data_IF_526578449054
#
_entry.id   IF_526578449054
#
_cell.length_a   1.000
_cell.length_b   1.000
_cell.length_c   1.000
_cell.angle_alpha   90.00
_cell.angle_beta   90.00
_cell.angle_gamma   90.00
#
_symmetry.space_group_name_H-M   'P 1'
#
loop_
_entity.id
_entity.type
_entity.pdbx_description
1 polymer ?
#
# COMPACT_ATOMS: atom_id res chain seq x y z
N UNK A 1 7.83 2.49 -16.15
CA UNK A 1 7.15 1.52 -15.14
C UNK A 1 7.79 1.54 -13.65
N UNK A 2 7.56 2.27 -12.81
CA UNK A 2 7.59 1.90 -11.54
C UNK A 2 6.81 1.91 -10.35
N UNK A 3 7.36 0.94 -9.48
CA UNK A 3 6.49 0.60 -8.50
C UNK A 3 6.76 1.31 -7.61
N UNK A 4 5.87 1.40 -6.76
CA UNK A 4 5.58 1.89 -5.06
C UNK A 4 4.83 1.34 -4.25
N UNK A 5 5.73 1.47 -3.10
CA UNK A 5 5.58 0.09 -1.68
C UNK A 5 4.66 0.87 -0.47
N UNK A 6 3.89 0.53 0.14
CA UNK A 6 3.26 0.82 1.24
C UNK A 6 3.82 0.33 2.35
N UNK A 7 4.24 -0.10 3.13
CA UNK A 7 4.41 -0.61 4.40
C UNK A 7 3.17 -0.47 5.79
N UNK A 8 3.09 -1.31 6.17
CA UNK A 8 1.85 -0.77 7.87
C UNK A 8 1.94 -1.72 8.64
N UNK A 9 2.29 -1.22 9.67
CA UNK A 9 1.98 -1.77 11.36
C UNK A 9 0.41 -1.17 11.86
N UNK A 10 -0.22 -2.40 11.54
CA UNK A 10 -1.71 -1.97 12.09
C UNK A 10 -2.29 -3.21 13.23
N UNK A 11 -2.66 -2.42 14.28
CA UNK A 11 -2.98 -2.75 15.52
C UNK A 11 -4.21 -3.97 15.26
N UNK A 12 -4.32 -4.96 15.98
CA UNK A 12 -5.16 -6.08 15.47
C UNK A 12 -6.47 -5.46 15.69
N UNK A 13 -7.08 -4.86 16.77
CA UNK A 13 -8.42 -3.98 16.83
C UNK A 13 -8.79 -3.41 15.84
N UNK A 14 -7.75 -2.77 14.80
CA UNK A 14 -8.09 -1.75 13.35
C UNK A 14 -7.70 -2.56 12.54
N UNK A 15 -7.70 -3.73 12.01
CA UNK A 15 -7.64 -4.56 11.17
C UNK A 15 -8.45 -4.32 10.26
N UNK A 16 -9.91 -4.58 10.33
CA UNK A 16 -10.89 -5.16 10.03
C UNK A 16 -11.15 -3.49 9.28
N UNK A 17 -11.10 -2.69 10.02
CA UNK A 17 -11.19 -1.27 9.41
C UNK A 17 -10.38 -0.86 8.55
N UNK A 18 -8.92 -0.96 8.79
CA UNK A 18 -7.94 -0.77 7.49
C UNK A 18 -8.46 -1.47 6.04
N UNK A 19 -8.68 -2.65 6.01
CA UNK A 19 -8.94 -3.59 4.93
C UNK A 19 -10.33 -3.02 4.26
N UNK A 20 -11.35 -1.92 5.32
CA UNK A 20 -12.43 -1.61 4.65
C UNK A 20 -12.15 -0.55 3.63
N UNK A 21 -11.27 0.36 4.90
CA UNK A 21 -11.11 1.78 4.19
C UNK A 21 -9.77 1.65 2.82
N UNK A 22 -9.28 0.64 2.68
CA UNK A 22 -8.42 0.26 1.77
C UNK A 22 -9.53 0.21 0.52
N UNK A 23 -10.23 -0.79 0.90
CA UNK A 23 -10.85 -0.77 -0.14
C UNK A 23 -12.08 -0.09 -0.61
N UNK A 24 -12.86 0.43 0.27
CA UNK A 24 -13.99 1.80 0.03
C UNK A 24 -13.36 3.17 -0.53
N UNK A 25 -12.21 3.28 0.19
CA UNK A 25 -11.49 4.76 -0.23
C UNK A 25 -10.64 4.51 -0.68
N UNK A 26 -9.28 4.18 -0.52
CA UNK A 26 -8.00 4.14 -1.23
C UNK A 26 -7.57 3.68 -2.73
N UNK A 27 -8.49 2.32 -3.03
CA UNK A 27 -8.36 1.96 -3.91
C UNK A 27 -8.88 2.46 -4.78
N UNK A 28 -10.52 3.13 -4.70
CA UNK A 28 -11.08 3.45 -5.73
C UNK A 28 -10.39 4.90 -6.35
N UNK A 29 -9.75 5.89 -5.11
CA UNK A 29 -8.89 7.07 -5.31
C UNK A 29 -7.90 6.93 -6.60
N UNK A 30 -7.23 5.53 -5.88
CA UNK A 30 -5.91 5.20 -6.65
C UNK A 30 -6.16 4.70 -7.93
N UNK A 31 -7.06 4.18 -8.73
CA UNK A 31 -7.72 3.59 -9.68
C UNK A 31 -8.13 4.83 -10.88
N UNK A 32 -8.55 5.90 -10.16
CA UNK A 32 -8.69 7.26 -11.10
C UNK A 32 -7.93 8.13 -11.76
N UNK A 33 -6.20 7.48 -10.88
CA UNK A 33 -5.46 8.38 -11.65
C UNK A 33 -4.94 7.96 -13.30
N UNK A 34 -4.50 9.19 -13.45
CA UNK A 34 -3.76 9.26 -15.08
C UNK A 34 -2.68 8.34 -14.51
N UNK A 35 -2.21 7.13 -15.84
CA UNK A 35 -0.63 6.23 -15.77
C UNK A 35 -1.17 5.33 -14.53
N UNK A 36 -2.14 4.71 -13.63
CA UNK A 36 -2.43 3.93 -13.00
C UNK A 36 -2.23 2.71 -13.62
N UNK A 37 -1.74 1.91 -13.10
CA UNK A 37 -1.14 0.26 -14.04
C UNK A 37 -2.18 -0.97 -13.40
N UNK A 38 -1.59 -0.98 -12.14
CA UNK A 38 -2.25 -1.92 -10.63
C UNK A 38 -2.04 -2.08 -9.59
N UNK A 39 -2.45 -2.04 -8.43
CA UNK A 39 -2.36 -2.40 -7.01
C UNK A 39 -2.74 -4.21 -7.16
N UNK A 40 -1.69 -4.27 -5.52
CA UNK A 40 -2.03 -5.12 -4.68
C UNK A 40 -2.20 -4.94 -3.75
N UNK A 41 -3.01 -5.45 -2.59
CA UNK A 41 -3.23 -4.93 -1.34
C UNK A 41 -3.05 -6.63 -1.08
N UNK A 42 -1.82 -6.36 0.03
CA UNK A 42 -1.33 -8.23 0.51
C UNK A 42 -1.56 -8.00 2.58
N UNK A 43 -1.16 -9.12 2.70
CA UNK A 43 -1.12 -9.24 4.16
C UNK A 43 0.10 -9.98 4.40
N UNK A 44 0.59 -9.84 5.12
CA UNK A 44 1.94 -10.88 5.44
C UNK A 44 1.34 -11.71 6.64
N UNK A 45 2.54 -13.34 5.96
CA UNK A 45 1.62 -14.43 7.03
C UNK A 45 1.27 -13.67 8.95
N UNK A 46 0.66 -14.84 9.08
CA UNK A 46 0.52 -14.57 10.22
C UNK A 46 1.75 -15.29 10.72
N UNK A 47 2.27 -14.76 12.31
CA UNK A 47 3.37 -15.20 12.73
C UNK A 47 3.90 -16.94 12.44
N UNK A 48 3.14 -17.29 12.73
CA UNK A 48 3.07 -19.16 12.93
C UNK A 48 3.94 -19.23 11.78
N UNK A 49 2.85 -18.75 10.58
CA UNK A 49 3.28 -19.12 9.00
C UNK A 49 4.46 -18.72 8.73
N UNK A 50 4.49 -17.28 9.14
CA UNK A 50 5.80 -16.81 8.91
C UNK A 50 7.36 -17.32 9.66
N UNK A 51 7.31 -17.85 10.32
CA UNK A 51 7.86 -18.83 11.08
C UNK A 51 8.61 -20.15 10.49
N UNK A 52 7.32 -20.41 10.11
CA UNK A 52 7.76 -22.48 9.28
C UNK A 52 8.34 -21.81 8.13
N UNK A 53 7.90 -20.61 7.35
CA UNK A 53 9.29 -20.59 6.18
C UNK A 53 10.52 -20.08 6.61
N UNK A 54 10.62 -19.71 7.64
CA UNK A 54 11.98 -18.58 7.90
C UNK A 54 11.96 -17.51 7.36
N UNK A 55 11.10 -16.66 7.42
CA UNK A 55 10.50 -15.49 7.25
C UNK A 55 11.29 -14.37 7.93
N UNK A 56 12.10 -12.76 7.13
CA UNK A 56 12.59 -12.34 8.85
C UNK A 56 11.79 -11.66 8.97
N UNK A 57 12.08 -11.35 10.33
CA UNK A 57 10.93 -11.29 11.57
C UNK A 57 10.84 -9.21 10.68
N UNK A 58 9.14 -9.29 11.25
CA UNK A 58 9.44 -7.56 10.92
C UNK A 58 7.86 -6.90 11.83
N UNK A 59 7.58 -5.97 12.05
CA UNK A 59 6.77 -5.12 12.88
C UNK A 59 5.55 -5.01 12.15
N UNK A 60 5.82 -5.14 10.80
CA UNK A 60 4.60 -4.71 9.70
C UNK A 60 3.90 -5.89 9.42
N UNK A 61 2.62 -5.75 8.71
CA UNK A 61 1.74 -6.58 8.46
C UNK A 61 0.57 -6.23 7.42
N UNK A 62 0.95 -5.35 7.10
CA UNK A 62 0.37 -5.06 5.62
C UNK A 62 1.01 -4.46 4.75
N UNK A 63 0.78 -4.81 2.70
CA UNK A 63 1.62 -3.61 2.39
C UNK A 63 0.43 -3.26 1.02
N UNK A 64 0.33 -2.06 0.60
CA UNK A 64 0.02 -1.56 -0.60
C UNK A 64 0.81 -1.56 -1.86
N UNK A 65 1.17 -2.63 -2.88
CA UNK A 65 1.88 -2.47 -3.94
C UNK A 65 1.96 -1.55 -5.37
N UNK A 66 1.82 -0.54 -5.67
CA UNK A 66 1.07 -0.41 -6.75
C UNK A 66 1.95 0.32 -7.99
N UNK A 67 1.75 0.43 -9.10
CA UNK A 67 2.51 0.40 -10.48
C UNK A 67 1.74 2.08 -11.12
N UNK A 68 2.56 2.72 -11.29
CA UNK A 68 2.12 3.52 -12.61
C UNK A 68 2.94 3.92 -13.47
N UNK A 69 2.30 4.28 -14.70
CA UNK A 69 3.71 4.11 -16.17
C UNK A 69 4.77 5.14 -15.44
N UNK A 70 4.61 6.56 -14.65
CA UNK A 70 6.19 6.94 -14.31
C UNK A 70 5.90 7.52 -13.00
N UNK A 71 7.23 7.95 -12.41
CA UNK A 71 7.45 8.70 -10.89
C UNK A 71 6.56 9.38 -11.28
N UNK A 72 6.70 10.42 -12.78
CA UNK A 72 5.33 11.65 -12.78
C UNK A 72 4.26 11.81 -12.00
N UNK A 73 3.58 10.88 -13.01
CA UNK A 73 2.24 10.34 -12.99
C UNK A 73 2.09 9.96 -11.31
N UNK A 74 2.77 9.15 -10.22
CA UNK A 74 2.60 9.06 -9.46
C UNK A 74 3.00 10.23 -8.65
N UNK A 75 3.41 11.07 -8.53
CA UNK A 75 3.63 11.94 -7.55
C UNK A 75 2.31 13.28 -8.12
N UNK A 76 1.89 13.44 -9.34
CA UNK A 76 0.65 13.89 -9.70
C UNK A 76 -0.66 12.96 -8.39
N UNK A 77 -0.75 11.92 -8.22
CA UNK A 77 -1.18 11.36 -7.51
C UNK A 77 -1.05 11.66 -6.14
N UNK A 78 0.25 11.90 -5.52
CA UNK A 78 0.43 12.23 -4.18
C UNK A 78 0.01 13.44 -3.98
N UNK A 79 -0.35 14.40 -5.01
CA UNK A 79 -0.61 16.04 -4.86
C UNK A 79 -2.01 16.08 -4.82
N UNK A 80 -3.07 14.85 -5.44
CA UNK A 80 -4.06 14.89 -5.96
C UNK A 80 -5.15 15.28 -4.42
N UNK A 81 -6.20 15.69 -4.82
CA UNK A 81 -7.65 15.96 -4.15
C UNK A 81 -7.64 14.78 -3.33
N UNK A 82 -7.90 13.77 -4.03
CA UNK A 82 -8.01 12.16 -3.87
C UNK A 82 -7.70 11.58 -2.72
N UNK A 83 -6.30 12.00 -2.92
CA UNK A 83 -5.07 11.65 -2.06
C UNK A 83 -5.19 12.41 -0.62
N UNK A 84 -5.28 13.24 -0.89
CA UNK A 84 -5.40 14.41 0.42
C UNK A 84 -6.39 13.64 1.54
N UNK A 85 -7.91 13.29 0.40
CA UNK A 85 -8.73 12.37 1.63
C UNK A 85 -8.79 11.17 1.72
N UNK A 86 -7.98 10.45 1.02
CA UNK A 86 -8.02 8.75 1.22
C UNK A 86 -6.66 8.46 2.00
N UNK A 87 -5.38 9.01 1.81
CA UNK A 87 -4.34 8.78 2.42
C UNK A 87 -4.61 9.05 4.38
N UNK A 88 -5.24 10.09 4.77
CA UNK A 88 -5.20 10.43 6.18
C UNK A 88 -6.53 9.67 7.05
N UNK A 89 -7.29 9.17 5.96
CA UNK A 89 -7.89 8.10 6.60
C UNK A 89 -7.33 6.86 6.80
N UNK A 90 -6.45 6.38 5.64
CA UNK A 90 -5.99 5.11 5.88
C UNK A 90 -4.77 4.94 7.11
N UNK A 91 -3.91 6.30 6.84
CA UNK A 91 -2.75 5.53 7.64
C UNK A 91 -2.61 6.26 9.21
N UNK A 92 -4.22 7.18 9.82
CA UNK A 92 -4.60 7.57 10.70
C UNK A 92 -5.14 5.74 11.20
N UNK A 93 -5.23 5.17 11.11
CA UNK A 93 -5.47 3.28 11.17
C UNK A 93 -4.39 2.60 11.71
N UNK A 94 -3.19 3.23 11.54
CA UNK A 94 -2.24 2.62 11.92
C UNK A 94 -1.24 3.12 12.84
N UNK A 95 -0.54 2.15 13.19
CA UNK A 95 0.80 2.70 14.30
C UNK A 95 2.17 3.41 13.28
N UNK A 96 2.42 2.68 12.27
CA UNK A 96 3.88 3.27 11.67
C UNK A 96 3.05 3.17 10.08
N UNK A 97 3.88 3.59 8.96
CA UNK A 97 3.57 3.48 7.49
C UNK A 97 4.84 3.91 7.62
N UNK A 98 5.82 3.06 6.46
CA UNK A 98 7.02 3.32 5.56
C UNK A 98 6.40 3.07 3.84
N UNK A 99 7.56 3.70 3.56
CA UNK A 99 6.83 3.52 1.89
C UNK A 99 8.59 3.36 0.81
N UNK A 100 8.30 3.20 -0.27
CA UNK A 100 9.85 2.67 -0.65
C UNK A 100 9.62 3.05 -2.56
N UNK A 101 10.24 3.44 -3.25
CA UNK A 101 9.80 3.40 -4.75
C UNK A 101 10.89 2.51 -5.69
N UNK A 102 10.29 2.54 -6.63
CA UNK A 102 11.36 0.74 -7.42
C UNK A 102 11.17 1.23 -8.87
N UNK A 103 12.52 1.54 -9.40
CA UNK A 103 12.52 1.14 -10.97
C UNK A 103 11.71 -0.17 -11.42
N UNK A 104 10.99 -0.59 -12.15
CA UNK A 104 10.93 -2.02 -12.85
C UNK A 104 11.74 -2.27 -13.57
N UNK A 105 12.67 -3.06 -13.70
CA UNK A 105 13.58 -3.46 -15.05
C UNK A 105 13.18 -4.62 -15.61
N UNK A 106 12.09 -5.59 -15.17
CA UNK A 106 11.85 -6.17 -15.86
C UNK A 106 10.30 -6.95 -15.70
N UNK A 107 9.54 -7.04 -15.95
CA UNK A 107 7.73 -7.48 -15.79
C UNK A 107 7.56 -8.36 -16.90
N UNK A 108 6.62 -9.49 -16.55
CA UNK A 108 6.03 -10.32 -17.38
C UNK A 108 4.67 -10.43 -16.98
#
# INVERSE_FOLDING_TARGET
>A
MILFQLHFEVADTKRAEFEKTYKEVFEPALKKQKGFQNVKFIRYYAPAQATEIEASPTEMNYQINFVFDSEASRRVWAKSAEHDVAWPKLSGLTKKAIWRGYDILASS
#
